data_IF_078037893421
#
_entry.id   IF_078037893421
#
_cell.length_a   1.000
_cell.length_b   1.000
_cell.length_c   1.000
_cell.angle_alpha   90.00
_cell.angle_beta   90.00
_cell.angle_gamma   90.00
#
_symmetry.space_group_name_H-M   'P 1'
#
loop_
_entity.id
_entity.type
_entity.pdbx_description
1 polymer ?
#
# COMPACT_ATOMS: atom_id res chain seq x y z
N UNK A 1 8.11 26.49 30.77
CA UNK A 1 8.19 26.28 32.00
C UNK A 1 8.21 24.61 32.09
N UNK A 2 9.20 24.31 32.82
CA UNK A 2 9.14 22.59 32.85
C UNK A 2 7.25 22.13 33.91
N UNK A 3 6.09 21.32 33.08
CA UNK A 3 4.98 20.62 33.44
C UNK A 3 5.69 19.79 34.54
N UNK A 4 5.14 19.25 35.98
CA UNK A 4 5.49 18.26 36.42
C UNK A 4 4.26 17.61 36.86
N UNK A 5 4.06 16.65 36.38
CA UNK A 5 3.25 15.43 36.70
C UNK A 5 3.20 13.97 38.01
N UNK A 6 2.55 14.24 38.66
CA UNK A 6 2.45 13.22 40.04
C UNK A 6 1.61 11.90 39.66
N UNK A 7 2.49 10.73 39.97
CA UNK A 7 1.77 9.54 39.92
C UNK A 7 2.14 9.25 41.36
N UNK A 8 0.77 8.65 42.60
CA UNK A 8 1.57 8.52 43.29
C UNK A 8 2.64 9.21 44.14
N UNK A 9 3.68 8.69 45.00
CA UNK A 9 4.94 8.98 45.07
C UNK A 9 5.73 9.50 44.09
N UNK A 10 5.82 9.13 42.78
CA UNK A 10 6.63 9.47 41.73
C UNK A 10 6.36 10.97 41.21
N UNK A 11 7.35 11.70 41.13
CA UNK A 11 7.52 13.11 40.22
C UNK A 11 7.88 12.42 38.80
N UNK A 12 7.41 13.06 37.87
CA UNK A 12 7.83 12.99 36.40
C UNK A 12 7.76 14.71 35.34
N UNK A 13 8.96 14.88 34.80
CA UNK A 13 8.69 15.80 34.67
C UNK A 13 9.05 16.33 32.66
N UNK A 14 7.88 16.63 32.68
CA UNK A 14 7.99 17.32 31.09
C UNK A 14 8.95 18.28 30.27
N UNK A 15 9.74 18.08 29.40
CA UNK A 15 10.18 18.98 29.43
C UNK A 15 9.71 19.66 27.62
N UNK A 16 8.72 20.30 27.96
CA UNK A 16 7.94 21.21 26.78
C UNK A 16 8.63 21.44 25.47
N UNK A 17 9.85 21.95 25.79
CA UNK A 17 10.64 22.54 24.92
C UNK A 17 11.11 21.79 23.76
N UNK A 18 11.46 20.41 25.17
CA UNK A 18 12.53 19.26 24.27
C UNK A 18 10.75 18.49 23.18
N UNK A 19 9.60 18.71 23.85
CA UNK A 19 8.89 18.25 23.16
C UNK A 19 8.43 18.66 21.96
N UNK A 20 8.08 20.51 22.04
CA UNK A 20 7.89 20.98 21.07
C UNK A 20 8.75 20.95 19.70
N UNK A 21 10.66 20.99 20.02
CA UNK A 21 11.35 21.09 19.57
C UNK A 21 11.57 19.80 18.49
N UNK A 22 10.77 18.53 18.99
CA UNK A 22 10.51 17.27 18.88
C UNK A 22 9.64 17.24 17.43
N UNK A 23 8.31 18.07 17.68
CA UNK A 23 7.51 18.09 16.54
C UNK A 23 7.84 19.25 15.65
N UNK A 24 8.43 19.90 15.78
CA UNK A 24 8.95 20.69 14.87
C UNK A 24 10.08 20.03 13.82
N UNK A 25 10.93 19.17 14.06
CA UNK A 25 11.99 18.61 13.43
C UNK A 25 11.20 17.56 12.45
N UNK A 26 10.13 17.34 12.59
CA UNK A 26 9.12 16.22 11.69
C UNK A 26 9.68 17.27 10.34
N UNK A 27 9.99 16.13 9.44
CA UNK A 27 9.88 16.74 7.79
C UNK A 27 9.69 15.58 7.44
N UNK A 28 9.19 15.79 5.69
CA UNK A 28 8.96 14.54 4.71
C UNK A 28 10.34 14.04 4.48
N UNK A 29 11.57 14.63 4.69
CA UNK A 29 12.63 13.96 4.29
C UNK A 29 13.55 14.52 4.95
N UNK A 30 14.56 14.38 5.62
CA UNK A 30 16.20 14.65 6.58
C UNK A 30 15.42 15.33 7.94
N UNK A 31 14.28 14.64 8.25
CA UNK A 31 13.83 15.22 8.94
C UNK A 31 14.34 14.76 10.69
N UNK A 32 13.62 14.63 11.88
CA UNK A 32 14.28 13.66 13.02
C UNK A 32 14.24 12.64 12.74
N UNK A 33 15.20 11.97 12.80
CA UNK A 33 15.30 10.43 13.63
C UNK A 33 14.89 9.95 14.48
N UNK A 34 14.96 8.88 15.05
CA UNK A 34 13.93 8.11 16.16
C UNK A 34 13.84 7.05 16.08
N UNK A 35 14.52 5.76 17.07
CA UNK A 35 14.37 4.09 16.71
C UNK A 35 12.96 4.14 17.35
N UNK A 36 11.83 4.65 17.38
CA UNK A 36 10.95 4.62 17.50
C UNK A 36 9.60 5.41 16.87
N UNK A 37 8.39 4.31 16.54
CA UNK A 37 7.69 5.10 15.22
C UNK A 37 6.69 6.10 16.54
N UNK A 38 7.15 7.24 16.57
CA UNK A 38 6.50 8.52 17.19
C UNK A 38 5.64 9.02 16.02
N UNK A 39 4.57 7.94 16.33
CA UNK A 39 3.35 8.89 15.65
C UNK A 39 2.69 10.26 15.91
N UNK A 40 2.66 10.48 17.12
CA UNK A 40 1.87 11.54 17.86
C UNK A 40 2.88 12.36 18.13
N UNK A 41 2.94 13.82 18.38
CA UNK A 41 1.82 14.38 17.89
C UNK A 41 1.98 14.73 16.70
N UNK A 42 0.84 14.64 15.73
CA UNK A 42 1.21 14.79 14.49
C UNK A 42 1.45 16.12 13.81
N UNK A 43 2.13 16.04 13.23
CA UNK A 43 3.07 17.47 12.06
C UNK A 43 1.98 17.61 10.77
N UNK A 44 1.48 16.52 9.91
CA UNK A 44 1.45 16.16 8.60
C UNK A 44 -0.25 15.46 8.72
N UNK A 45 -1.25 16.26 9.29
CA UNK A 45 -2.34 15.60 9.60
C UNK A 45 -3.28 14.99 8.23
N UNK A 46 -2.75 15.52 7.51
CA UNK A 46 -3.57 14.90 6.18
C UNK A 46 -3.29 13.74 5.60
N UNK A 47 -1.87 13.52 6.32
CA UNK A 47 -1.00 11.91 6.03
C UNK A 47 -1.67 10.89 7.03
N UNK A 48 -2.46 11.45 7.86
CA UNK A 48 -3.24 11.00 8.80
C UNK A 48 -5.16 9.87 8.45
N UNK A 49 -5.43 11.49 7.60
CA UNK A 49 -6.26 11.09 7.26
C UNK A 49 -6.54 10.48 6.01
N UNK A 50 -5.56 10.73 5.25
CA UNK A 50 -5.89 9.80 3.58
C UNK A 50 -5.75 8.32 4.19
N UNK A 51 -4.69 8.34 5.36
CA UNK A 51 -4.40 6.83 5.82
C UNK A 51 -5.68 6.34 6.63
N UNK A 52 -6.60 6.96 6.87
CA UNK A 52 -7.92 6.84 7.34
C UNK A 52 -9.07 6.35 6.20
N UNK A 53 -8.84 7.22 5.19
CA UNK A 53 -9.20 7.17 3.75
C UNK A 53 -9.10 5.93 3.59
N UNK A 54 -7.93 5.72 2.93
CA UNK A 54 -7.66 4.35 2.36
C UNK A 54 -7.72 2.87 3.14
N UNK A 55 -7.79 3.05 4.42
CA UNK A 55 -8.40 1.92 5.35
C UNK A 55 -9.81 1.91 5.26
N UNK A 56 -10.56 2.98 5.17
CA UNK A 56 -12.11 2.86 4.56
C UNK A 56 -12.45 2.13 3.27
N UNK A 57 -11.53 2.25 2.36
CA UNK A 57 -11.76 1.42 1.24
C UNK A 57 -10.97 0.23 0.97
N UNK A 58 -10.48 -0.86 1.95
CA UNK A 58 -10.31 -2.10 2.03
C UNK A 58 -11.19 -2.55 1.36
N UNK A 59 -10.86 -3.75 0.26
CA UNK A 59 -11.59 -5.02 -0.34
C UNK A 59 -10.40 -6.04 -0.03
N UNK A 60 -10.98 -7.29 -0.02
CA UNK A 60 -10.59 -8.20 -0.63
C UNK A 60 -10.62 -8.84 -1.80
N UNK A 61 -10.30 -9.65 -2.56
CA UNK A 61 -10.68 -10.25 -3.92
C UNK A 61 -11.72 -10.81 -4.13
N UNK A 62 -11.47 -11.61 -2.98
CA UNK A 62 -12.30 -12.81 -2.73
C UNK A 62 -14.00 -12.45 -2.40
N UNK A 63 -14.68 -11.13 -2.72
CA UNK A 63 -15.39 -10.60 -1.87
C UNK A 63 -15.93 -10.70 -3.61
N UNK A 64 -15.12 -10.29 -4.51
CA UNK A 64 -16.10 -10.42 -5.86
C UNK A 64 -15.83 -11.42 -6.72
N UNK A 65 -17.50 -12.52 -6.65
CA UNK A 65 -17.64 -13.60 -7.44
C UNK A 65 -17.26 -13.54 -8.97
N UNK A 66 -16.05 -14.72 -9.42
CA UNK A 66 -15.96 -14.96 -10.78
C UNK A 66 -16.90 -15.78 -11.58
N UNK A 67 -17.87 -16.19 -11.07
CA UNK A 67 -18.44 -17.33 -11.64
C UNK A 67 -19.03 -17.40 -13.12
N UNK A 68 -19.60 -15.98 -13.12
CA UNK A 68 -20.07 -15.57 -14.35
C UNK A 68 -19.05 -14.95 -15.76
N UNK A 69 -17.80 -14.58 -15.30
CA UNK A 69 -16.38 -14.64 -16.13
C UNK A 69 -15.82 -15.56 -16.32
N UNK A 70 -15.67 -16.96 -15.50
CA UNK A 70 -15.58 -17.89 -15.72
C UNK A 70 -16.43 -19.08 -16.97
N UNK A 71 -17.49 -18.52 -16.88
CA UNK A 71 -18.61 -19.27 -17.61
C UNK A 71 -18.51 -18.55 -19.43
N UNK A 72 -18.04 -17.35 -19.08
CA UNK A 72 -17.85 -16.23 -20.15
C UNK A 72 -16.61 -16.53 -20.80
N UNK A 73 -15.02 -17.13 -20.37
CA UNK A 73 -14.02 -17.42 -20.72
C UNK A 73 -13.87 -18.65 -21.15
N UNK A 74 -14.76 -19.73 -20.51
CA UNK A 74 -14.99 -21.24 -20.94
C UNK A 74 -15.61 -21.20 -22.50
N UNK A 75 -16.57 -20.34 -23.08
CA UNK A 75 -17.05 -20.60 -24.18
C UNK A 75 -16.33 -20.04 -25.07
N UNK A 76 -16.80 -21.44 -25.83
CA UNK A 76 -16.03 -21.11 -27.26
C UNK A 76 -16.35 -19.84 -28.39
N UNK A 77 -17.47 -19.74 -27.98
CA UNK A 77 -18.61 -18.50 -29.04
C UNK A 77 -19.04 -17.08 -28.32
N UNK A 78 -18.26 -17.06 -26.99
CA UNK A 78 -18.67 -15.58 -26.34
C UNK A 78 -17.46 -14.93 -26.10
N UNK A 79 -16.54 -15.04 -26.56
CA UNK A 79 -15.00 -14.20 -26.76
C UNK A 79 -14.31 -14.53 -28.05
N UNK A 80 -14.15 -13.02 -28.85
CA UNK A 80 -12.84 -13.82 -30.00
C UNK A 80 -11.80 -13.74 -29.39
N UNK A 81 -10.62 -14.42 -30.25
CA UNK A 81 -9.26 -14.56 -29.92
C UNK A 81 -8.59 -13.13 -29.63
N UNK A 82 -9.14 -12.29 -30.35
CA UNK A 82 -8.56 -10.79 -29.93
C UNK A 82 -8.86 -10.58 -28.46
N UNK A 83 -10.02 -10.99 -28.07
CA UNK A 83 -10.66 -10.21 -26.66
C UNK A 83 -10.01 -10.88 -25.48
N UNK A 84 -9.62 -11.96 -25.81
CA UNK A 84 -8.53 -13.07 -25.15
C UNK A 84 -7.09 -12.36 -25.05
N UNK A 85 -6.95 -12.50 -26.24
CA UNK A 85 -5.39 -11.55 -26.06
C UNK A 85 -5.63 -10.19 -25.60
N UNK A 86 -6.44 -9.35 -25.81
CA UNK A 86 -6.65 -8.18 -24.94
C UNK A 86 -6.08 -8.64 -23.17
N UNK A 87 -7.07 -9.18 -22.64
CA UNK A 87 -7.58 -10.14 -21.54
C UNK A 87 -5.70 -10.63 -20.83
N UNK A 88 -5.26 -11.27 -21.48
CA UNK A 88 -4.07 -11.99 -21.48
C UNK A 88 -3.05 -10.93 -21.43
N UNK A 89 -2.99 -10.25 -22.20
CA UNK A 89 -1.80 -8.37 -22.44
C UNK A 89 -1.62 -7.84 -21.12
N UNK A 90 -3.31 -7.54 -20.70
CA UNK A 90 -3.59 -6.81 -19.58
C UNK A 90 -2.68 -7.83 -18.37
N UNK A 91 -3.34 -8.66 -17.79
CA UNK A 91 -2.53 -9.77 -17.10
C UNK A 91 -1.26 -9.68 -16.94
N UNK A 92 -0.67 -9.84 -18.25
CA UNK A 92 1.08 -10.03 -18.23
C UNK A 92 1.40 -8.12 -17.64
N UNK A 93 0.92 -7.44 -18.00
CA UNK A 93 1.63 -5.89 -17.84
C UNK A 93 1.18 -5.89 -16.49
N UNK A 94 -0.10 -6.55 -15.77
CA UNK A 94 -0.41 -5.84 -14.60
C UNK A 94 0.55 -6.42 -13.45
N UNK A 95 0.66 -7.91 -14.15
CA UNK A 95 1.67 -8.64 -12.82
C UNK A 95 2.97 -8.18 -12.82
N UNK A 96 3.76 -7.54 -13.79
CA UNK A 96 4.91 -6.64 -13.17
C UNK A 96 4.80 -5.54 -12.57
N UNK A 97 3.27 -4.93 -13.55
CA UNK A 97 3.47 -3.34 -12.78
C UNK A 97 3.02 -2.86 -11.44
N UNK A 98 2.60 -3.93 -10.70
CA UNK A 98 2.02 -3.76 -9.24
C UNK A 98 3.19 -3.82 -8.43
N UNK A 99 4.34 -5.29 -9.00
CA UNK A 99 5.25 -5.04 -7.85
C UNK A 99 6.40 -4.03 -8.00
N UNK A 100 6.32 -3.89 -9.62
CA UNK A 100 7.51 -2.53 -9.35
C UNK A 100 6.75 -0.79 -8.70
N UNK A 101 5.65 -1.06 -8.62
CA UNK A 101 5.03 0.16 -7.52
C UNK A 101 4.91 -0.14 -6.28
N UNK A 102 5.11 -1.44 -5.74
CA UNK A 102 4.90 -1.63 -4.32
C UNK A 102 6.53 -1.60 -3.59
N UNK A 103 7.51 -2.58 -4.49
CA UNK A 103 8.42 -2.55 -4.13
C UNK A 103 9.51 -0.87 -4.04
N UNK A 104 8.96 0.07 -5.13
CA UNK A 104 9.56 1.38 -5.51
C UNK A 104 9.05 1.62 -3.77
N UNK A 105 7.26 2.31 -3.38
CA UNK A 105 6.93 2.07 -2.35
C UNK A 105 7.79 2.16 -1.18
N UNK A 106 8.03 0.64 -1.10
CA UNK A 106 8.41 0.30 0.27
C UNK A 106 10.29 0.35 0.13
N UNK A 107 10.70 0.09 -0.88
CA UNK A 107 12.56 0.22 -0.92
C UNK A 107 13.05 1.57 -1.16
N UNK A 108 12.16 2.21 -1.64
CA UNK A 108 13.00 3.89 -2.14
C UNK A 108 12.11 4.91 -1.28
N UNK A 109 11.06 5.00 -1.54
CA UNK A 109 10.23 6.02 -1.55
C UNK A 109 10.31 6.43 0.27
N UNK A 110 9.78 5.05 0.94
CA UNK A 110 9.43 4.98 2.32
C UNK A 110 10.82 4.97 3.13
N UNK A 111 11.72 4.66 2.25
CA UNK A 111 13.09 4.64 3.28
C UNK A 111 13.38 6.27 3.64
N UNK A 112 13.54 7.47 2.44
CA UNK A 112 13.91 8.62 2.48
C UNK A 112 13.03 9.28 2.90
N UNK A 113 11.83 9.11 3.61
CA UNK A 113 10.61 9.71 4.27
C UNK A 113 11.01 9.44 5.73
N UNK A 114 10.94 10.30 6.37
CA UNK A 114 11.46 10.75 7.93
C UNK A 114 9.86 10.50 8.98
N UNK A 115 8.86 11.73 8.47
CA UNK A 115 7.87 11.69 9.44
C UNK A 115 7.08 10.26 9.55
N UNK A 116 6.89 10.20 10.66
CA UNK A 116 6.20 8.77 11.07
C UNK A 116 4.58 8.23 10.29
N UNK A 117 3.93 9.65 10.69
CA UNK A 117 2.26 9.82 10.05
C UNK A 117 2.74 9.59 7.96
N UNK A 118 3.63 10.09 7.67
CA UNK A 118 3.61 9.62 6.59
C UNK A 118 4.22 8.23 5.90
N UNK A 119 4.98 7.93 6.76
CA UNK A 119 5.38 5.99 6.76
C UNK A 119 4.26 5.45 6.77
N UNK A 120 3.35 5.98 7.66
CA UNK A 120 1.85 5.11 8.00
C UNK A 120 1.11 4.77 7.04
N UNK A 121 0.86 6.07 6.36
CA UNK A 121 0.11 6.22 5.08
C UNK A 121 0.83 5.39 4.11
N UNK A 122 2.11 5.68 4.29
CA UNK A 122 3.26 4.77 2.68
C UNK A 122 2.54 3.36 3.05
N UNK A 123 2.58 3.01 4.63
CA UNK A 123 2.97 1.47 4.42
C UNK A 123 1.25 0.89 4.42
N UNK A 124 0.19 1.61 4.66
CA UNK A 124 -1.07 1.53 3.78
C UNK A 124 -1.22 1.15 2.29
N UNK A 125 -0.54 2.42 1.78
CA UNK A 125 -0.53 2.15 0.17
C UNK A 125 0.35 0.60 -0.35
N UNK A 126 1.55 0.80 0.03
CA UNK A 126 2.27 -0.52 0.38
C UNK A 126 1.75 -1.75 0.12
N UNK A 127 0.42 -1.96 1.47
CA UNK A 127 -0.38 -3.02 1.53
C UNK A 127 -1.27 -2.89 0.30
N UNK A 128 -2.00 -1.89 -0.15
CA UNK A 128 -2.95 -2.02 -1.52
C UNK A 128 -2.36 -2.05 -2.77
N UNK A 129 -1.42 -2.23 -2.92
CA UNK A 129 -0.60 -2.48 -3.96
C UNK A 129 -0.22 -4.38 -3.63
N UNK A 130 -0.45 -4.68 -2.12
CA UNK A 130 -0.26 -6.11 -2.09
C UNK A 130 -1.83 -6.82 -2.66
N UNK A 131 -2.50 -6.17 -2.21
CA UNK A 131 -4.09 -6.61 -2.50
C UNK A 131 -4.01 -6.34 -4.09
N UNK A 132 -3.66 -5.95 -4.54
CA UNK A 132 -3.85 -5.74 -6.73
C UNK A 132 -3.34 -6.61 -6.73
N UNK A 133 -1.85 -7.28 -6.25
CA UNK A 133 -0.93 -8.41 -6.65
C UNK A 133 -2.09 -9.93 -6.71
N UNK A 134 -2.46 -9.78 -5.14
CA UNK A 134 -3.42 -10.78 -5.10
C UNK A 134 -4.69 -11.11 -5.68
N UNK A 135 -5.09 -9.52 -5.79
CA UNK A 135 -6.22 -10.34 -7.15
C UNK A 135 -6.06 -10.69 -8.07
N UNK A 136 -4.48 -10.32 -9.47
CA UNK A 136 -4.35 -10.76 -9.82
C UNK A 136 -4.10 -12.66 -9.78
N UNK A 137 -3.48 -13.00 -9.16
CA UNK A 137 -3.49 -14.18 -8.54
C UNK A 137 -5.02 -14.95 -8.22
N UNK A 138 -5.62 -14.22 -7.90
CA UNK A 138 -7.76 -14.74 -7.70
C UNK A 138 -8.01 -14.81 -8.82
N UNK A 139 -8.14 -14.11 -10.13
CA UNK A 139 -8.54 -13.55 -11.29
C UNK A 139 -7.73 -15.06 -12.27
N UNK A 140 -6.23 -14.82 -12.07
CA UNK A 140 -5.95 -15.67 -13.14
C UNK A 140 -6.04 -17.47 -12.60
N UNK A 141 -5.74 -17.51 -11.69
CA UNK A 141 -6.61 -18.96 -10.59
C UNK A 141 -8.36 -19.21 -10.97
N UNK A 142 -8.92 -18.10 -10.71
CA UNK A 142 -10.20 -18.23 -11.36
C UNK A 142 -10.43 -18.89 -12.83
N UNK A 143 -9.86 -18.34 -13.87
CA UNK A 143 -9.93 -18.36 -15.31
C UNK A 143 -9.20 -19.67 -15.98
N UNK A 144 -8.43 -19.86 -14.74
CA UNK A 144 -7.27 -20.92 -15.26
C UNK A 144 -6.39 -20.31 -16.29
N UNK A 145 -5.80 -19.58 -16.58
CA UNK A 145 -5.04 -18.64 -17.31
C UNK A 145 -3.40 -19.17 -17.12
N UNK A 146 -2.59 -19.44 -17.73
CA UNK A 146 -1.23 -19.93 -17.66
C UNK A 146 -0.62 -18.35 -17.39
N UNK A 147 0.25 -18.16 -16.50
CA UNK A 147 0.51 -16.59 -16.34
C UNK A 147 2.12 -16.80 -17.14
N UNK A 148 2.82 -17.65 -17.58
CA UNK A 148 3.71 -17.81 -18.25
C UNK A 148 3.34 -17.55 -19.42
N UNK A 149 2.25 -18.18 -19.96
CA UNK A 149 1.89 -17.24 -21.60
C UNK A 149 1.60 -16.00 -21.45
N UNK A 150 0.94 -15.40 -20.51
CA UNK A 150 0.59 -14.03 -20.14
C UNK A 150 2.25 -13.23 -21.03
N UNK A 151 3.37 -13.45 -19.47
CA UNK A 151 4.38 -13.03 -19.69
C UNK A 151 5.25 -13.15 -20.91
N UNK A 152 5.18 -14.84 -21.31
CA UNK A 152 6.06 -14.50 -22.93
C UNK A 152 5.14 -13.56 -24.15
N UNK A 153 4.11 -13.49 -23.86
CA UNK A 153 2.97 -12.38 -24.81
C UNK A 153 3.70 -11.22 -24.58
N UNK A 154 3.58 -10.72 -23.32
CA UNK A 154 4.14 -9.32 -23.34
C UNK A 154 5.86 -8.87 -23.45
N UNK A 155 6.67 -10.03 -23.37
CA UNK A 155 7.99 -9.95 -23.83
C UNK A 155 8.05 -9.84 -25.27
N UNK A 156 7.08 -10.37 -26.04
CA UNK A 156 7.43 -10.07 -27.64
C UNK A 156 7.38 -9.30 -28.49
N UNK A 157 6.64 -7.99 -27.71
CA UNK A 157 6.16 -6.74 -28.27
C UNK A 157 7.42 -5.67 -27.63
#
# INVERSE_FOLDING_TARGET
MNTEYKIGSRTFVLDEKKAEAAQAAKAVINGRETMTFNLLPLKYVWAYELYRKMKANHWEPEDIPMQKDIEIWRSDTALSDVDRWIIRMAIGYFSAAEGIVGDNIIHVVREVVTASEIKLVLGRHAHEENIHADSLLYMISSLGINPHECEAMFEDI
#
